data_IF_626278697890
#
_entry.id   IF_626278697890
#
_cell.length_a   1.000
_cell.length_b   1.000
_cell.length_c   1.000
_cell.angle_alpha   90.00
_cell.angle_beta   90.00
_cell.angle_gamma   90.00
#
_symmetry.space_group_name_H-M   'P 1'
#
loop_
_entity.id
_entity.type
_entity.pdbx_description
1 polymer ?
#
# COMPACT_ATOMS: atom_id res chain seq x y z
N UNK A 1 11.58 7.09 -9.53
CA UNK A 1 11.00 6.86 -8.04
C UNK A 1 11.99 6.65 -6.73
N UNK A 2 12.25 7.83 -6.29
CA UNK A 2 13.30 7.85 -5.34
C UNK A 2 13.65 7.02 -3.89
N UNK A 3 13.04 5.93 -3.91
CA UNK A 3 12.50 5.17 -2.73
C UNK A 3 13.85 5.02 -1.38
N UNK A 4 14.37 5.81 -1.66
CA UNK A 4 15.91 5.23 -0.68
C UNK A 4 15.80 6.13 0.48
N UNK A 5 14.96 7.52 1.01
CA UNK A 5 14.08 7.93 1.79
C UNK A 5 13.37 7.18 2.53
N UNK A 6 12.62 5.96 1.73
CA UNK A 6 11.28 5.20 2.53
C UNK A 6 12.36 3.91 2.87
N UNK A 7 13.05 3.78 2.10
CA UNK A 7 13.82 2.46 2.73
C UNK A 7 14.89 2.83 4.20
N UNK A 8 15.25 4.49 3.78
CA UNK A 8 15.87 4.62 4.86
C UNK A 8 15.28 4.27 5.99
N UNK A 9 13.71 5.14 6.19
CA UNK A 9 12.77 5.39 7.23
C UNK A 9 12.35 3.80 7.59
N UNK A 10 12.35 2.75 6.91
CA UNK A 10 11.51 1.19 7.16
C UNK A 10 13.33 1.19 7.78
N UNK A 11 14.30 1.08 7.87
CA UNK A 11 15.52 0.53 8.28
C UNK A 11 15.96 0.97 9.45
N UNK A 12 15.17 2.71 10.01
CA UNK A 12 15.34 3.37 11.09
C UNK A 12 14.27 2.73 11.77
N UNK A 13 13.31 2.12 11.62
CA UNK A 13 12.35 1.66 12.53
C UNK A 13 12.27 0.13 12.61
N UNK A 14 13.91 -0.35 12.07
CA UNK A 14 13.86 -2.04 12.39
C UNK A 14 13.42 -3.00 11.19
N UNK A 15 12.99 -2.35 10.57
CA UNK A 15 12.07 -3.27 9.35
C UNK A 15 12.93 -3.60 8.06
N UNK A 16 12.81 -4.39 7.34
CA UNK A 16 13.54 -5.27 6.57
C UNK A 16 12.34 -4.65 5.12
N UNK A 17 13.55 -3.36 4.03
CA UNK A 17 13.41 -2.90 3.43
C UNK A 17 13.41 -4.20 1.76
N UNK A 18 12.07 -4.42 1.25
CA UNK A 18 12.24 -5.61 0.28
C UNK A 18 11.22 -4.60 -0.92
N UNK A 19 11.92 -3.60 -0.97
CA UNK A 19 11.66 -2.62 -2.24
C UNK A 19 12.86 -2.69 -3.22
N UNK A 20 12.43 -3.11 -4.49
CA UNK A 20 13.42 -3.14 -5.34
C UNK A 20 13.88 -1.82 -6.16
N UNK A 21 15.68 -1.61 -6.33
CA UNK A 21 15.69 -0.46 -6.72
C UNK A 21 15.36 -0.37 -8.56
N UNK A 22 15.17 0.36 -8.94
CA UNK A 22 14.91 1.10 -10.09
C UNK A 22 16.10 1.55 -11.21
N UNK A 23 16.86 0.90 -11.15
CA UNK A 23 18.06 1.70 -12.17
C UNK A 23 17.70 1.03 -13.69
N UNK A 24 17.78 2.13 -14.47
CA UNK A 24 17.68 2.30 -16.08
C UNK A 24 19.21 1.40 -16.33
N UNK A 25 19.20 0.61 -17.15
CA UNK A 25 20.49 0.06 -17.42
C UNK A 25 21.57 -0.89 -16.80
N UNK A 26 21.40 -1.14 -15.33
CA UNK A 26 22.30 -1.97 -14.78
C UNK A 26 21.46 -2.60 -13.96
N UNK A 27 22.18 -3.95 -14.08
CA UNK A 27 22.07 -5.50 -13.72
C UNK A 27 21.44 -5.12 -12.41
N UNK A 28 20.23 -5.40 -12.53
CA UNK A 28 19.40 -5.29 -10.87
C UNK A 28 20.21 -6.85 -10.34
N UNK A 29 20.68 -6.63 -8.31
CA UNK A 29 21.22 -7.87 -8.19
C UNK A 29 19.56 -8.64 -7.55
N UNK A 30 18.81 -8.62 -8.52
CA UNK A 30 17.61 -9.29 -8.50
C UNK A 30 17.18 -10.91 -7.37
N UNK A 31 18.51 -11.00 -7.14
CA UNK A 31 18.44 -12.21 -5.25
C UNK A 31 19.16 -11.78 -4.46
N UNK A 32 18.88 -9.93 -4.20
CA UNK A 32 19.10 -9.54 -2.98
C UNK A 32 17.50 -9.52 -2.62
N UNK A 33 16.54 -9.15 -3.59
CA UNK A 33 15.45 -8.56 -3.19
C UNK A 33 14.69 -10.28 -2.86
N UNK A 34 13.76 -10.46 -1.72
CA UNK A 34 12.74 -11.49 -1.95
C UNK A 34 11.34 -11.12 -2.76
N UNK A 35 11.32 -11.63 -3.78
CA UNK A 35 10.15 -11.79 -4.77
C UNK A 35 8.70 -11.93 -4.63
N UNK A 36 9.17 -13.16 -3.56
CA UNK A 36 7.96 -13.96 -3.51
C UNK A 36 7.04 -13.20 -2.36
N UNK A 37 8.01 -12.03 -1.14
CA UNK A 37 7.38 -11.10 -0.17
C UNK A 37 6.97 -10.08 -1.27
N UNK A 38 7.41 -9.48 -2.00
CA UNK A 38 7.13 -8.58 -2.65
C UNK A 38 6.10 -8.71 -3.47
N UNK A 39 5.58 -9.77 -4.19
CA UNK A 39 4.13 -10.28 -4.71
C UNK A 39 3.28 -9.63 -4.09
N UNK A 40 3.37 -10.00 -2.49
CA UNK A 40 2.39 -9.43 -1.63
C UNK A 40 1.51 -8.23 -1.81
N UNK A 41 2.65 -7.25 -2.21
CA UNK A 41 2.29 -5.83 -2.16
C UNK A 41 1.03 -5.71 -3.19
N UNK A 42 0.84 -6.88 -4.15
CA UNK A 42 -0.36 -6.34 -4.70
C UNK A 42 -1.95 -6.55 -4.56
N UNK A 43 -1.69 -7.10 -2.98
CA UNK A 43 -3.10 -7.73 -2.38
C UNK A 43 -3.71 -6.52 -1.63
N UNK A 44 -2.61 -5.55 -1.20
CA UNK A 44 -2.78 -4.60 -0.54
C UNK A 44 -3.07 -3.81 -1.33
N UNK A 45 -2.36 -3.59 -2.62
CA UNK A 45 -2.91 -2.57 -3.80
C UNK A 45 -4.66 -2.74 -4.56
N UNK A 46 -4.90 -3.85 -4.62
CA UNK A 46 -5.75 -4.25 -4.75
C UNK A 46 -6.64 -4.23 -3.77
N UNK A 47 -6.91 -4.03 -2.38
CA UNK A 47 -8.09 -3.70 -1.39
C UNK A 47 -7.88 -2.56 -1.34
N UNK A 48 -6.84 -1.50 -2.14
CA UNK A 48 -6.82 0.33 -1.95
C UNK A 48 -7.95 0.73 -3.31
N UNK A 49 -7.77 -0.22 -4.69
CA UNK A 49 -8.61 -0.70 -5.58
C UNK A 49 -9.47 -0.28 -5.01
N UNK A 50 -10.17 -1.33 -4.64
CA UNK A 50 -11.65 -1.89 -4.03
C UNK A 50 -12.17 -0.46 -3.58
N UNK A 51 -11.61 0.42 -2.60
CA UNK A 51 -11.70 1.32 -1.73
C UNK A 51 -12.36 2.40 -2.39
N UNK A 52 -11.43 2.58 -3.20
CA UNK A 52 -11.23 3.54 -4.21
C UNK A 52 -12.31 3.85 -5.16
N UNK A 53 -13.39 2.62 -5.58
CA UNK A 53 -14.57 2.54 -5.90
C UNK A 53 -15.96 3.32 -5.60
N UNK A 54 -15.41 3.99 -4.34
CA UNK A 54 -16.46 4.53 -3.46
C UNK A 54 -16.22 6.18 -3.30
N UNK A 55 -17.12 6.93 -4.31
CA UNK A 55 -16.47 7.67 -4.63
C UNK A 55 -16.71 8.96 -3.65
N UNK A 56 -16.85 9.06 -2.05
CA UNK A 56 -16.62 9.50 -1.03
C UNK A 56 -15.48 9.23 -0.72
N UNK A 57 -14.46 8.43 -0.93
CA UNK A 57 -13.19 8.19 -0.55
C UNK A 57 -12.56 9.08 -1.48
N UNK A 58 -12.85 8.70 -2.88
CA UNK A 58 -11.79 8.78 -3.74
C UNK A 58 -11.92 10.61 -3.92
N UNK A 59 -12.23 11.07 -3.61
CA UNK A 59 -12.85 12.41 -4.09
C UNK A 59 -12.36 13.31 -3.03
N UNK A 60 -12.63 12.25 -1.70
CA UNK A 60 -12.32 13.22 -0.06
C UNK A 60 -13.24 13.82 0.46
N UNK A 61 -14.70 13.78 0.04
CA UNK A 61 -15.85 14.64 0.12
C UNK A 61 -15.34 15.16 1.65
N UNK A 62 -15.33 14.47 2.79
CA UNK A 62 -14.99 14.62 3.94
C UNK A 62 -14.11 16.05 4.29
N UNK A 63 -14.76 17.02 5.14
CA UNK A 63 -13.81 18.10 4.86
C UNK A 63 -13.57 18.09 6.61
N UNK A 64 -12.76 16.90 7.44
CA UNK A 64 -12.68 17.18 8.61
C UNK A 64 -11.42 15.55 8.18
N UNK A 65 -10.76 15.72 8.87
CA UNK A 65 -9.42 14.58 8.90
C UNK A 65 -10.04 13.24 9.26
N UNK A 66 -10.44 13.82 10.79
CA UNK A 66 -11.11 12.39 11.36
C UNK A 66 -12.52 11.48 10.79
N UNK A 67 -13.32 12.21 10.03
CA UNK A 67 -14.29 11.38 9.55
C UNK A 67 -14.12 10.91 7.94
N UNK A 68 -13.15 11.60 7.43
CA UNK A 68 -12.46 10.81 6.19
C UNK A 68 -11.72 9.59 7.09
N UNK A 69 -10.67 9.13 8.00
CA UNK A 69 -10.50 8.55 8.46
C UNK A 69 -11.54 7.17 8.87
N UNK A 70 -12.63 7.65 9.78
CA UNK A 70 -13.43 6.91 9.84
C UNK A 70 -14.17 6.03 8.96
N UNK A 71 -14.46 6.65 7.52
CA UNK A 71 -15.13 6.62 6.64
C UNK A 71 -14.19 5.19 5.83
N UNK A 72 -12.63 5.86 5.45
CA UNK A 72 -11.63 4.88 5.23
C UNK A 72 -11.63 3.19 6.30
N UNK A 73 -11.69 3.45 7.35
CA UNK A 73 -11.81 2.11 8.08
C UNK A 73 -13.38 1.39 8.20
N UNK A 74 -14.23 2.17 7.96
CA UNK A 74 -15.56 1.78 7.89
C UNK A 74 -15.58 0.76 6.71
N UNK A 75 -14.72 1.20 5.70
CA UNK A 75 -14.62 0.51 3.99
C UNK A 75 -13.71 -0.42 4.13
N UNK A 76 -13.00 -0.94 4.69
CA UNK A 76 -11.92 -1.72 5.30
C UNK A 76 -13.05 -2.95 5.94
N UNK A 77 -13.65 -2.36 6.69
CA UNK A 77 -14.53 -3.09 7.57
C UNK A 77 -15.63 -4.09 7.03
N UNK A 78 -16.28 -3.28 6.06
CA UNK A 78 -17.04 -3.62 4.59
C UNK A 78 -16.56 -4.83 3.86
N UNK A 79 -15.11 -4.18 3.44
CA UNK A 79 -15.00 -5.35 2.59
C UNK A 79 -13.96 -6.72 3.34
N UNK A 80 -13.60 -6.55 4.34
CA UNK A 80 -13.78 -7.49 5.37
C UNK A 80 -14.63 -8.46 5.81
N UNK A 81 -15.90 -7.91 5.94
CA UNK A 81 -17.21 -9.01 6.30
C UNK A 81 -17.42 -10.31 4.99
N UNK A 82 -18.01 -11.07 5.28
CA UNK A 82 -18.41 -11.93 4.05
C UNK A 82 -19.75 -11.41 4.11
N UNK A 83 -20.25 -11.12 3.26
CA UNK A 83 -21.38 -10.70 2.49
C UNK A 83 -21.91 -11.90 2.12
N UNK A 84 -22.09 -12.79 3.20
CA UNK A 84 -23.42 -13.83 2.97
C UNK A 84 -24.22 -13.34 2.22
N UNK A 85 -24.45 -13.68 1.29
CA UNK A 85 -25.97 -13.96 0.75
C UNK A 85 -26.79 -15.14 0.66
#
# INVERSE_FOLDING_TARGET
>A
YDSDALREYIEAKGGISVIPKRNYGQDIDKDSVDWCLYKYRHLVENAFARIKHYRSISTRYEKLARNYASMVSLAFSMMWLPMYC
#
